data_IF_415718277350
#
_entry.id   IF_415718277350
#
_cell.length_a   1.000
_cell.length_b   1.000
_cell.length_c   1.000
_cell.angle_alpha   90.00
_cell.angle_beta   90.00
_cell.angle_gamma   90.00
#
_symmetry.space_group_name_H-M   'P 1'
#
loop_
_entity.id
_entity.type
_entity.pdbx_description
1 polymer ?
#
# COMPACT_ATOMS: atom_id res chain seq x y z
N UNK A 1 4.72 -9.71 -12.75
CA UNK A 1 5.09 -10.39 -11.78
C UNK A 1 4.55 -10.69 -10.56
N UNK A 2 4.76 -9.50 -10.23
CA UNK A 2 3.74 -9.10 -8.25
C UNK A 2 2.23 -10.31 -7.95
N UNK A 3 1.23 -10.38 -9.12
CA UNK A 3 0.40 -10.62 -8.79
C UNK A 3 0.10 -12.10 -9.58
N UNK A 4 -0.17 -12.59 -10.75
CA UNK A 4 -1.09 -13.68 -10.98
C UNK A 4 0.15 -14.61 -11.44
N UNK A 5 1.83 -14.10 -11.72
CA UNK A 5 2.76 -15.28 -11.88
C UNK A 5 3.12 -16.02 -9.98
N UNK A 6 3.16 -15.12 -9.49
CA UNK A 6 3.40 -14.94 -7.69
C UNK A 6 2.37 -16.37 -7.41
N UNK A 7 0.84 -16.02 -7.96
CA UNK A 7 -0.53 -17.19 -7.77
C UNK A 7 -0.09 -18.41 -8.06
N UNK A 8 0.34 -18.37 -9.83
CA UNK A 8 0.54 -19.51 -10.09
C UNK A 8 1.97 -20.82 -9.45
N UNK A 9 2.95 -19.95 -8.98
CA UNK A 9 4.22 -20.56 -8.67
C UNK A 9 3.89 -21.03 -7.65
N UNK A 10 2.23 -20.35 -6.57
CA UNK A 10 2.29 -20.55 -5.36
C UNK A 10 1.12 -22.23 -5.25
N UNK A 11 0.55 -22.14 -6.69
CA UNK A 11 -0.37 -22.85 -6.57
C UNK A 11 -2.11 -22.22 -6.48
N UNK A 12 -2.17 -20.99 -6.31
CA UNK A 12 -3.32 -20.48 -6.10
C UNK A 12 -4.06 -19.82 -7.26
N UNK A 13 -3.32 -20.14 -8.55
CA UNK A 13 -4.33 -19.10 -9.43
C UNK A 13 -5.59 -19.31 -9.89
N UNK A 14 -6.50 -20.31 -9.51
CA UNK A 14 -7.55 -20.53 -9.83
C UNK A 14 -8.06 -19.35 -8.71
N UNK A 15 -7.72 -19.31 -7.57
CA UNK A 15 -8.05 -18.65 -6.21
C UNK A 15 -8.10 -17.01 -6.18
N UNK A 16 -6.72 -17.09 -6.28
CA UNK A 16 -6.14 -15.33 -6.72
C UNK A 16 -5.29 -15.00 -7.19
N UNK A 17 -4.99 -13.45 -6.91
CA UNK A 17 -3.45 -13.22 -8.31
C UNK A 17 -4.56 -12.29 -9.33
N UNK A 18 -5.99 -12.89 -9.57
CA UNK A 18 -6.23 -11.63 -10.51
C UNK A 18 -7.94 -11.24 -10.24
N UNK A 19 -8.38 -10.00 -10.88
CA UNK A 19 -9.62 -9.63 -10.76
C UNK A 19 -10.54 -10.27 -11.69
N UNK A 20 -11.12 -11.85 -11.18
CA UNK A 20 -11.81 -12.19 -11.94
C UNK A 20 -13.24 -12.82 -11.14
N UNK A 21 -14.69 -13.05 -11.58
CA UNK A 21 -15.62 -13.79 -11.05
C UNK A 21 -15.22 -15.35 -10.59
N UNK A 22 -15.83 -15.42 -8.99
CA UNK A 22 -15.21 -16.62 -8.60
C UNK A 22 -14.36 -16.69 -7.78
N UNK A 23 -13.31 -15.61 -8.00
CA UNK A 23 -12.10 -15.44 -6.94
C UNK A 23 -12.42 -14.92 -5.56
N UNK A 24 -11.18 -15.27 -4.75
CA UNK A 24 -10.83 -14.64 -3.40
C UNK A 24 -11.27 -12.95 -3.65
N UNK A 25 -11.33 -11.62 -2.69
CA UNK A 25 -11.35 -10.42 -3.12
C UNK A 25 -10.07 -10.24 -2.52
N UNK A 26 -8.90 -10.13 -2.73
CA UNK A 26 -7.52 -9.90 -2.78
C UNK A 26 -7.08 -8.98 -3.71
N UNK A 27 -7.39 -7.58 -2.98
CA UNK A 27 -7.26 -6.58 -3.52
C UNK A 27 -6.51 -5.32 -2.60
N UNK A 28 -5.81 -4.53 -3.42
CA UNK A 28 -5.29 -3.29 -3.19
C UNK A 28 -5.85 -1.71 -3.84
N UNK A 29 -6.37 -1.17 -3.51
CA UNK A 29 -6.79 0.40 -3.78
C UNK A 29 -5.34 1.18 -3.44
N UNK A 30 -5.13 2.22 -4.63
CA UNK A 30 -3.96 3.34 -4.53
C UNK A 30 -4.71 4.46 -5.17
N UNK A 31 -4.68 5.50 -4.25
CA UNK A 31 -5.57 6.91 -4.34
C UNK A 31 -4.33 7.27 -5.59
N UNK A 32 -5.32 8.60 -6.75
CA UNK A 32 -4.80 8.93 -7.55
C UNK A 32 -4.25 9.93 -7.72
N UNK A 33 -4.60 10.57 -6.44
CA UNK A 33 -4.05 12.16 -5.82
C UNK A 33 -2.21 12.36 -5.61
N UNK A 34 -1.95 13.09 -6.87
CA UNK A 34 -0.54 13.42 -6.78
C UNK A 34 -0.34 14.09 -5.45
N UNK A 35 0.96 13.14 -4.17
CA UNK A 35 1.72 13.77 -3.82
C UNK A 35 2.73 14.71 -4.96
N UNK A 36 2.35 16.42 -5.04
CA UNK A 36 3.44 17.27 -6.01
C UNK A 36 4.62 16.99 -6.27
N UNK A 37 5.02 16.83 -7.55
CA UNK A 37 6.28 17.68 -7.85
C UNK A 37 7.90 17.17 -6.85
N UNK A 38 8.22 16.24 -8.24
CA UNK A 38 9.43 15.87 -8.35
C UNK A 38 10.10 14.97 -9.26
N UNK A 39 10.41 15.89 -10.39
CA UNK A 39 11.17 15.11 -11.55
C UNK A 39 10.99 13.94 -13.02
N UNK A 40 10.31 14.87 -13.62
CA UNK A 40 10.77 14.20 -15.08
C UNK A 40 10.12 12.59 -15.32
N UNK A 41 9.17 12.58 -16.14
CA UNK A 41 8.37 11.99 -17.44
C UNK A 41 8.45 12.42 -18.49
N UNK A 42 9.23 12.26 -18.76
CA UNK A 42 9.80 13.55 -20.26
C UNK A 42 9.40 12.43 -21.07
N UNK A 43 8.04 12.16 -21.59
CA UNK A 43 7.60 12.28 -23.17
C UNK A 43 6.60 12.34 -23.62
N UNK A 44 6.33 12.69 -24.49
CA UNK A 44 4.46 13.18 -25.11
C UNK A 44 4.09 14.70 -24.54
N UNK A 45 4.38 16.10 -25.32
CA UNK A 45 4.64 17.40 -25.49
C UNK A 45 3.16 17.18 -26.42
N UNK A 46 1.91 17.56 -25.84
CA UNK A 46 1.07 17.93 -26.51
C UNK A 46 1.49 19.50 -26.57
N UNK A 47 0.57 20.10 -27.79
CA UNK A 47 0.66 21.69 -27.28
C UNK A 47 -0.85 22.04 -27.59
N UNK A 48 -1.56 22.65 -25.86
CA UNK A 48 -2.54 23.46 -26.09
C UNK A 48 -3.64 22.87 -25.54
N UNK A 49 -3.61 22.15 -24.27
CA UNK A 49 -5.33 22.07 -23.26
C UNK A 49 -4.94 22.27 -21.57
N UNK A 50 -5.00 22.59 -21.15
CA UNK A 50 -5.17 22.36 -19.14
C UNK A 50 -5.81 21.00 -18.89
N UNK A 51 -5.45 19.91 -19.41
CA UNK A 51 -5.29 18.99 -18.79
C UNK A 51 -5.16 18.29 -17.81
N UNK A 52 -5.24 17.85 -16.35
CA UNK A 52 -4.89 17.08 -15.52
C UNK A 52 -4.43 15.89 -16.28
N UNK A 53 -3.22 15.90 -16.30
CA UNK A 53 -2.22 14.49 -16.85
C UNK A 53 -2.85 13.27 -15.88
N UNK A 54 -3.48 12.61 -16.56
CA UNK A 54 -3.51 11.31 -15.41
C UNK A 54 -2.80 10.01 -15.46
N UNK A 55 -2.13 10.09 -14.58
CA UNK A 55 -1.59 8.98 -14.44
C UNK A 55 -1.68 7.57 -14.94
N UNK A 56 -0.25 7.29 -15.31
CA UNK A 56 -0.85 5.78 -15.98
C UNK A 56 -1.23 5.35 -15.16
N UNK A 57 -2.06 4.58 -14.76
CA UNK A 57 -2.69 3.75 -13.65
C UNK A 57 -1.69 2.20 -13.58
N UNK A 58 -0.78 2.28 -14.52
CA UNK A 58 -0.02 0.72 -14.06
C UNK A 58 1.55 1.57 -13.37
N UNK A 59 1.78 2.41 -14.00
CA UNK A 59 2.86 3.40 -13.11
C UNK A 59 2.46 3.99 -11.88
N UNK A 60 1.35 3.94 -11.60
CA UNK A 60 0.71 4.03 -9.74
C UNK A 60 0.64 2.56 -9.38
N UNK A 61 0.66 1.34 -9.62
CA UNK A 61 0.54 0.29 -9.13
C UNK A 61 1.94 -0.04 -8.84
N UNK A 62 2.64 0.02 -9.61
CA UNK A 62 4.08 -0.36 -9.95
C UNK A 62 4.96 0.75 -8.55
N UNK A 63 4.79 2.08 -8.94
CA UNK A 63 5.67 3.19 -8.34
C UNK A 63 5.14 4.03 -7.14
N UNK A 64 3.68 3.93 -6.93
CA UNK A 64 3.38 4.63 -5.49
C UNK A 64 3.60 4.00 -4.83
N UNK A 65 4.23 5.02 -3.27
CA UNK A 65 4.62 4.78 -2.46
C UNK A 65 3.53 4.33 -1.33
N UNK A 66 4.14 3.20 -0.80
CA UNK A 66 3.22 2.96 0.59
C UNK A 66 2.23 3.88 1.55
N UNK A 67 2.44 4.90 1.25
CA UNK A 67 1.25 6.25 1.92
C UNK A 67 0.14 6.34 0.50
N UNK A 68 0.40 5.88 -0.35
CA UNK A 68 -1.14 6.62 -1.05
C UNK A 68 -1.75 4.59 -1.45
N UNK A 69 -1.52 3.84 -0.42
CA UNK A 69 -2.48 2.77 -0.30
C UNK A 69 -3.51 3.05 0.56
N UNK A 70 -4.77 3.39 -0.28
CA UNK A 70 -6.20 3.74 0.46
C UNK A 70 -7.20 2.39 1.15
N UNK A 71 -6.50 1.38 0.71
CA UNK A 71 -7.42 0.15 0.83
C UNK A 71 -7.14 -0.97 1.11
N UNK A 72 -6.69 -2.25 1.48
CA UNK A 72 -6.25 -3.44 1.52
C UNK A 72 -7.71 -4.25 1.56
N UNK A 73 -7.84 -5.29 0.92
CA UNK A 73 -8.59 -6.37 1.35
C UNK A 73 -8.09 -7.87 0.95
N UNK A 74 -8.96 -8.63 1.87
CA UNK A 74 -8.07 -9.88 2.30
C UNK A 74 -9.34 -10.67 2.00
N UNK A 75 -9.33 -11.81 1.23
CA UNK A 75 -11.02 -12.63 1.58
C UNK A 75 -12.74 -11.48 1.24
N UNK A 76 -12.12 -10.11 1.01
CA UNK A 76 -12.86 -9.38 0.88
C UNK A 76 -13.18 -8.27 2.36
N UNK A 77 -12.30 -9.24 3.28
CA UNK A 77 -12.02 -8.68 4.75
C UNK A 77 -10.85 -7.29 4.68
N UNK A 78 -11.62 -6.33 4.84
CA UNK A 78 -10.62 -4.88 5.34
C UNK A 78 -9.40 -5.19 6.49
N UNK A 79 -8.20 -5.20 5.63
CA UNK A 79 -7.00 -5.50 6.51
C UNK A 79 -6.22 -4.07 6.65
N UNK A 80 -6.17 -3.23 6.00
CA UNK A 80 -5.87 -1.91 5.76
C UNK A 80 -6.77 -0.68 5.51
N UNK A 81 -7.35 0.84 6.38
CA UNK A 81 -8.03 1.74 5.20
C UNK A 81 -7.58 2.75 5.68
N UNK A 82 -7.73 3.88 4.92
CA UNK A 82 -6.97 5.28 5.05
C UNK A 82 -8.18 5.97 5.85
N UNK A 83 -7.77 6.69 6.72
CA UNK A 83 -8.80 7.59 7.31
C UNK A 83 -10.36 7.99 6.87
N UNK A 84 -9.77 8.45 5.56
CA UNK A 84 -11.05 9.02 4.70
C UNK A 84 -12.22 7.89 4.64
N UNK A 85 -11.99 6.47 4.63
CA UNK A 85 -12.77 5.29 4.92
C UNK A 85 -12.82 4.45 5.91
N UNK A 86 -12.79 5.46 6.99
CA UNK A 86 -13.35 5.13 8.48
C UNK A 86 -14.18 4.46 8.61
N UNK A 87 -15.84 5.17 7.84
CA UNK A 87 -16.27 4.54 8.28
C UNK A 87 -16.82 3.23 7.67
N UNK A 88 -16.23 2.33 6.70
CA UNK A 88 -15.48 1.44 6.29
C UNK A 88 -15.75 0.15 6.96
N UNK A 89 -14.83 1.22 8.10
CA UNK A 89 -13.98 -0.11 9.21
C UNK A 89 -14.77 -0.37 10.24
N UNK A 90 -16.11 0.30 10.47
CA UNK A 90 -16.87 0.44 11.63
C UNK A 90 -17.73 -0.18 11.54
N UNK A 91 -17.95 -1.70 10.73
CA UNK A 91 -19.27 -2.18 10.42
C UNK A 91 -19.43 -2.72 12.02
N UNK A 92 -20.63 -1.77 12.64
CA UNK A 92 -21.28 -2.08 14.10
C UNK A 92 -22.24 -3.60 13.71
N UNK A 93 -21.85 -4.67 13.47
CA UNK A 93 -22.98 -5.60 13.28
C UNK A 93 -23.45 -6.20 15.01
N UNK A 94 -25.17 -5.79 14.56
CA UNK A 94 -26.08 -5.70 16.15
C UNK A 94 -25.56 -7.14 16.67
N UNK A 95 -24.59 -8.11 16.91
CA UNK A 95 -24.28 -9.04 17.55
C UNK A 95 -23.13 -9.90 17.74
N UNK A 96 -22.29 -9.02 17.57
CA UNK A 96 -20.40 -9.30 17.61
C UNK A 96 -19.67 -8.24 17.26
N UNK A 97 -18.90 -7.63 17.95
CA UNK A 97 -18.11 -6.34 17.69
C UNK A 97 -16.85 -7.21 17.49
N UNK A 98 -17.06 -7.97 16.12
CA UNK A 98 -15.65 -8.72 15.61
C UNK A 98 -14.60 -7.60 14.57
N UNK A 99 -13.54 -7.20 15.23
CA UNK A 99 -12.82 -6.31 14.23
C UNK A 99 -12.56 -4.93 15.06
N UNK A 100 -11.44 -5.48 15.97
CA UNK A 100 -10.78 -4.47 16.22
C UNK A 100 -9.88 -3.90 15.23
N UNK A 101 -9.55 -2.43 15.19
CA UNK A 101 -8.84 -1.77 14.05
C UNK A 101 -8.18 -0.75 14.88
N UNK A 102 -7.60 -0.60 14.51
CA UNK A 102 -6.04 0.29 15.52
C UNK A 102 -5.92 1.30 14.17
N UNK A 103 -5.62 2.72 15.17
CA UNK A 103 -4.86 3.65 13.96
C UNK A 103 -3.28 3.44 13.96
N UNK A 104 -2.58 3.71 13.31
CA UNK A 104 -1.36 2.97 13.16
C UNK A 104 -0.79 4.21 12.29
N UNK A 105 0.53 4.73 12.35
CA UNK A 105 1.27 5.48 11.91
C UNK A 105 2.30 4.87 11.10
N UNK A 106 1.81 5.36 9.38
CA UNK A 106 2.34 5.04 8.64
C UNK A 106 3.66 5.77 8.08
N UNK A 107 4.78 6.14 8.49
CA UNK A 107 5.89 7.15 7.93
C UNK A 107 5.78 8.73 9.25
N UNK A 108 5.83 9.67 8.63
CA UNK A 108 6.23 10.69 9.33
C UNK A 108 4.38 11.32 9.49
N UNK A 109 3.71 11.41 8.34
CA UNK A 109 2.58 12.10 8.19
C UNK A 109 1.40 11.47 8.04
N UNK A 110 1.08 10.44 8.19
CA UNK A 110 0.00 9.77 7.57
C UNK A 110 -0.78 8.28 8.78
N UNK A 111 -1.52 8.73 9.28
CA UNK A 111 -2.39 7.52 10.01
C UNK A 111 -2.97 6.77 9.15
N UNK A 112 -3.02 5.28 8.97
CA UNK A 112 -4.19 4.38 8.95
C UNK A 112 -4.93 3.72 9.84
N UNK A 113 -5.99 3.19 9.48
CA UNK A 113 -6.71 2.06 10.25
C UNK A 113 -6.45 0.45 9.83
N UNK A 114 -5.69 -0.07 11.18
CA UNK A 114 -5.27 -1.48 10.86
C UNK A 114 -6.21 -2.56 11.92
N UNK A 115 -6.84 -3.15 10.87
CA UNK A 115 -7.68 -4.50 11.33
C UNK A 115 -7.40 -5.47 10.87
N UNK A 116 -5.84 -6.06 11.65
CA UNK A 116 -5.59 -7.82 11.68
C UNK A 116 -5.97 -8.16 12.40
N UNK A 117 -6.66 -7.81 13.64
CA UNK A 117 -6.72 -8.91 14.85
C UNK A 117 -7.52 -10.14 14.27
N UNK A 118 -8.76 -10.01 13.92
CA UNK A 118 -9.16 -10.91 13.21
C UNK A 118 -8.67 -12.08 11.94
N UNK A 119 -7.65 -11.68 11.38
CA UNK A 119 -6.69 -12.78 11.24
C UNK A 119 -5.48 -13.08 11.62
N UNK A 120 -4.97 -12.60 12.31
CA UNK A 120 -3.72 -12.83 12.96
C UNK A 120 -3.64 -13.16 14.26
N UNK A 121 -5.04 -12.93 14.97
CA UNK A 121 -5.15 -13.76 16.59
C UNK A 121 -4.98 -12.61 17.27
N UNK A 122 -4.37 -11.71 16.84
CA UNK A 122 -3.56 -10.76 17.73
C UNK A 122 -3.37 -8.86 17.28
N UNK A 123 -3.14 -7.94 17.88
CA UNK A 123 -3.43 -6.63 17.90
C UNK A 123 -2.04 -6.66 17.05
N UNK A 124 -1.82 -5.32 15.78
CA UNK A 124 -0.71 -5.02 15.72
C UNK A 124 0.21 -4.25 16.41
N UNK A 125 0.36 -3.56 17.47
CA UNK A 125 0.97 -3.81 18.58
C UNK A 125 1.71 -4.55 19.07
N UNK A 126 1.24 -5.84 19.09
CA UNK A 126 1.35 -7.28 19.76
C UNK A 126 2.47 -7.98 18.46
N UNK A 127 1.84 -7.96 16.95
CA UNK A 127 2.54 -8.33 15.98
C UNK A 127 4.26 -7.26 15.99
N UNK A 128 4.05 -5.86 15.67
CA UNK A 128 4.93 -5.25 16.14
C UNK A 128 6.13 -5.48 17.14
N UNK A 129 5.64 -5.62 18.04
CA UNK A 129 6.59 -6.59 19.41
C UNK A 129 7.14 -7.66 19.31
N UNK A 130 6.01 -8.53 18.43
CA UNK A 130 6.70 -10.22 18.13
C UNK A 130 7.95 -10.07 16.88
N UNK A 131 8.19 -8.82 15.83
CA UNK A 131 9.32 -9.08 15.18
C UNK A 131 10.25 -8.42 15.79
N UNK A 132 10.30 -8.01 16.96
CA UNK A 132 11.71 -8.23 17.84
C UNK A 132 12.61 -7.31 16.81
N UNK A 133 12.38 -6.16 16.46
CA UNK A 133 13.03 -5.25 15.95
C UNK A 133 13.95 -5.78 14.66
N UNK A 134 14.00 -6.95 14.23
CA UNK A 134 14.31 -7.38 12.67
C UNK A 134 13.94 -6.61 11.53
N UNK A 135 12.51 -6.71 11.76
CA UNK A 135 11.99 -5.68 10.46
C UNK A 135 11.19 -4.72 11.20
N UNK A 136 10.76 -3.67 10.76
CA UNK A 136 10.22 -2.86 11.22
C UNK A 136 8.64 -3.23 10.73
N UNK A 137 7.37 -3.07 11.20
CA UNK A 137 5.88 -3.85 11.03
C UNK A 137 5.95 -2.42 10.19
N UNK A 138 5.94 -1.15 9.90
CA UNK A 138 5.59 -0.67 8.94
C UNK A 138 7.03 -0.39 8.08
N UNK A 139 7.41 -0.70 6.72
CA UNK A 139 8.65 -0.44 6.06
C UNK A 139 8.66 1.03 6.02
N UNK A 140 10.10 1.27 5.85
CA UNK A 140 10.81 2.58 5.75
C UNK A 140 10.17 2.91 3.57
N UNK A 141 9.71 4.39 3.10
CA UNK A 141 9.96 4.55 1.68
C UNK A 141 11.15 4.21 1.23
N UNK A 142 12.42 4.27 1.67
CA UNK A 142 13.47 3.75 1.45
C UNK A 142 14.47 2.95 2.41
N UNK A 143 14.73 1.88 2.27
CA UNK A 143 15.65 0.95 3.13
C UNK A 143 17.04 1.93 3.60
N UNK A 144 17.41 1.48 4.85
CA UNK A 144 18.78 2.09 5.45
C UNK A 144 19.32 1.43 4.31
N UNK A 145 20.82 1.89 3.35
CA UNK A 145 21.58 1.49 2.23
C UNK A 145 20.90 1.06 1.20
N UNK A 146 20.00 1.59 0.95
CA UNK A 146 19.89 1.14 -0.81
C UNK A 146 20.40 2.13 -1.26
N UNK A 147 21.63 1.84 -2.76
CA UNK A 147 22.38 2.72 -3.41
C UNK A 147 21.39 3.59 -4.27
N UNK A 148 21.84 4.76 -3.72
CA UNK A 148 20.69 5.52 -4.36
C UNK A 148 21.51 5.84 -6.06
N UNK A 149 20.57 6.09 -7.19
CA UNK A 149 20.71 6.04 -8.22
C UNK A 149 21.01 7.90 -8.69
N UNK A 150 21.05 8.30 -7.69
CA UNK A 150 21.58 9.72 -8.13
C UNK A 150 23.39 9.57 -7.99
N UNK A 151 23.55 10.10 -8.58
CA UNK A 151 24.93 10.41 -8.88
C UNK A 151 25.36 11.48 -7.98
N UNK A 152 26.09 10.41 -6.92
CA UNK A 152 26.70 11.83 -5.76
C UNK A 152 28.03 12.51 -6.38
N UNK A 153 27.93 13.63 -6.27
CA UNK A 153 28.71 14.52 -6.84
C UNK A 153 29.63 14.58 -6.13
N UNK A 154 30.93 13.60 -5.81
CA UNK A 154 31.72 13.65 -5.17
C UNK A 154 32.72 15.20 -4.87
N UNK A 155 32.88 15.30 -3.86
CA UNK A 155 33.48 16.31 -4.04
C UNK A 155 35.01 16.19 -2.92
N UNK A 156 35.97 16.11 -4.05
CA UNK A 156 37.22 16.05 -3.53
C UNK A 156 37.47 17.11 -2.27
N UNK A 157 37.53 16.68 -0.82
CA UNK A 157 37.99 17.56 0.21
C UNK A 157 39.25 17.62 -0.04
N UNK A 158 40.04 18.82 -0.87
CA UNK A 158 41.31 19.49 -1.18
C UNK A 158 42.02 19.60 0.27
#
# INVERSE_FOLDING_TARGET
MATVNAARVAGYEDELGSLSAGKLADIVIFSGESESESSQSSHSREPGGSTKKRRDPYEQAIFAPQKSIELVLRGGKILLASLRLKDLTTTTTTTTTTGFCEDVAFGNANSKIVCVTDELGMSFGDLEASLGGVYPAVLPEIPPYEPSCRTDTYIPTS
#
